data_IF_008182212442
#
_entry.id   IF_008182212442
#
_cell.length_a   1.000
_cell.length_b   1.000
_cell.length_c   1.000
_cell.angle_alpha   90.00
_cell.angle_beta   90.00
_cell.angle_gamma   90.00
#
_symmetry.space_group_name_H-M   'P 1'
#
loop_
_entity.id
_entity.type
_entity.pdbx_description
1 polymer ?
#
# COMPACT_ATOMS: atom_id res chain seq x y z
N UNK A 1 31.96 9.35 -13.32
CA UNK A 1 31.28 9.05 -12.63
C UNK A 1 30.99 7.60 -11.82
N UNK A 2 31.46 7.58 -10.65
CA UNK A 2 31.34 6.32 -9.92
C UNK A 2 29.78 5.85 -9.41
N UNK A 3 28.95 4.79 -10.28
CA UNK A 3 27.71 4.39 -9.36
C UNK A 3 27.80 4.02 -7.90
N UNK A 4 26.74 4.99 -7.54
CA UNK A 4 26.65 4.81 -5.93
C UNK A 4 26.71 2.91 -5.28
N UNK A 5 25.24 2.80 -6.12
CA UNK A 5 25.29 1.10 -6.13
C UNK A 5 25.85 0.62 -7.21
N UNK A 6 26.30 -0.87 -6.64
CA UNK A 6 26.69 -1.59 -7.78
C UNK A 6 25.44 -2.56 -8.25
N UNK A 7 25.73 -3.11 -9.60
CA UNK A 7 24.59 -4.21 -10.48
C UNK A 7 23.61 -4.63 -9.55
N UNK A 8 24.07 -5.71 -8.67
CA UNK A 8 23.40 -6.37 -7.97
C UNK A 8 22.66 -5.80 -7.11
N UNK A 9 23.04 -4.86 -6.46
CA UNK A 9 22.17 -3.55 -5.60
C UNK A 9 20.72 -3.14 -6.46
N UNK A 10 21.48 -2.83 -7.44
CA UNK A 10 19.91 -2.01 -8.43
C UNK A 10 19.30 -3.22 -8.79
N UNK A 11 19.26 -4.51 -8.75
CA UNK A 11 18.53 -5.84 -9.25
C UNK A 11 17.44 -5.80 -8.19
N UNK A 12 18.37 -5.61 -6.89
CA UNK A 12 17.27 -6.34 -5.79
C UNK A 12 15.84 -4.81 -6.00
N UNK A 13 16.43 -3.82 -6.11
CA UNK A 13 15.95 -2.68 -6.07
C UNK A 13 14.37 -2.53 -7.32
N UNK A 14 14.70 -2.75 -8.30
CA UNK A 14 14.24 -3.23 -9.70
C UNK A 14 13.15 -4.64 -9.08
N UNK A 15 13.90 -5.51 -8.32
CA UNK A 15 12.31 -7.08 -8.44
C UNK A 15 11.72 -6.05 -7.23
N UNK A 16 12.04 -5.04 -6.50
CA UNK A 16 11.43 -5.15 -5.22
C UNK A 16 10.27 -3.60 -5.37
N UNK A 17 10.70 -2.76 -6.45
CA UNK A 17 9.69 -1.99 -7.27
C UNK A 17 9.03 -2.68 -8.00
N UNK A 18 8.86 -3.57 -9.02
CA UNK A 18 8.07 -4.85 -9.66
C UNK A 18 6.70 -5.18 -8.91
N UNK A 19 7.26 -5.96 -7.60
CA UNK A 19 6.66 -6.69 -6.80
C UNK A 19 5.51 -5.41 -6.02
N UNK A 20 6.03 -4.43 -5.13
CA UNK A 20 5.34 -3.51 -5.07
C UNK A 20 4.28 -2.73 -5.83
N UNK A 21 4.33 -2.67 -7.33
CA UNK A 21 3.45 -2.27 -8.55
C UNK A 21 2.74 -3.62 -8.59
N UNK A 22 3.15 -4.75 -8.42
CA UNK A 22 2.26 -5.65 -8.74
C UNK A 22 1.06 -5.85 -7.26
N UNK A 23 1.24 -5.53 -5.95
CA UNK A 23 0.64 -6.06 -4.95
C UNK A 23 -0.20 -4.41 -4.97
N UNK A 24 0.52 -3.46 -5.40
CA UNK A 24 -0.16 -1.87 -5.28
C UNK A 24 -1.77 -2.50 -6.32
N UNK A 25 -1.59 -2.99 -7.23
CA UNK A 25 -2.27 -3.21 -8.46
C UNK A 25 -3.99 -3.88 -8.14
N UNK A 26 -3.06 -5.27 -7.82
CA UNK A 26 -3.85 -6.18 -7.19
C UNK A 26 -4.67 -5.70 -6.06
N UNK A 27 -4.06 -4.94 -5.42
CA UNK A 27 -5.31 -4.41 -3.88
C UNK A 27 -5.93 -3.66 -4.41
N UNK A 28 -5.80 -2.65 -5.49
CA UNK A 28 -6.58 -1.42 -5.81
C UNK A 28 -7.79 -2.26 -6.78
N UNK A 29 -7.50 -3.22 -7.30
CA UNK A 29 -8.64 -4.33 -8.30
C UNK A 29 -9.51 -5.06 -6.86
N UNK A 30 -9.05 -5.40 -6.20
CA UNK A 30 -9.68 -5.92 -5.24
C UNK A 30 -10.63 -5.20 -4.30
N UNK A 31 -10.27 -3.77 -3.84
CA UNK A 31 -10.78 -2.61 -3.57
C UNK A 31 -12.15 -2.09 -4.49
N UNK A 32 -11.47 -2.14 -5.73
CA UNK A 32 -12.72 -1.90 -6.10
C UNK A 32 -13.65 -2.48 -6.73
N UNK A 33 -13.43 -3.73 -6.72
CA UNK A 33 -14.19 -4.93 -6.93
C UNK A 33 -15.51 -5.06 -5.42
N UNK A 34 -14.78 -5.13 -4.87
CA UNK A 34 -15.41 -4.82 -3.27
C UNK A 34 -16.41 -3.37 -2.79
N UNK A 35 -15.98 -2.30 -3.49
CA UNK A 35 -16.51 -1.33 -3.49
C UNK A 35 -18.08 -1.13 -4.02
N UNK A 36 -17.77 -2.37 -5.60
CA UNK A 36 -18.77 -2.61 -6.18
C UNK A 36 -19.53 -3.39 -5.88
N UNK A 37 -19.49 -4.35 -5.42
CA UNK A 37 -19.84 -5.20 -4.19
C UNK A 37 -20.94 -4.65 -2.90
N UNK A 38 -20.10 -3.15 -2.62
CA UNK A 38 -20.71 -2.84 -1.33
C UNK A 38 -21.61 -2.00 -1.68
N UNK A 39 -21.76 -1.33 -2.98
CA UNK A 39 -22.89 -0.19 -3.52
C UNK A 39 -23.76 -1.16 -3.71
N UNK A 40 -23.85 -2.35 -4.16
CA UNK A 40 -25.04 -3.26 -4.85
C UNK A 40 -25.74 -4.07 -3.40
N UNK A 41 -24.86 -4.06 -2.09
CA UNK A 41 -25.53 -4.62 -1.19
C UNK A 41 -25.61 -3.27 -0.16
N UNK A 42 -25.24 -2.03 -0.59
CA UNK A 42 -25.87 -1.05 0.52
C UNK A 42 -25.16 -0.82 1.99
N UNK A 43 -24.16 -2.07 2.02
CA UNK A 43 -22.95 -2.11 3.29
C UNK A 43 -21.90 -1.02 3.23
N UNK A 44 -22.26 0.12 4.22
CA UNK A 44 -22.18 0.99 4.39
C UNK A 44 -20.44 1.08 5.01
N UNK A 45 -20.41 -0.08 5.73
CA UNK A 45 -19.58 -0.68 6.53
C UNK A 45 -18.40 -1.07 5.18
N UNK A 46 -18.53 -1.82 4.59
CA UNK A 46 -17.81 -2.42 3.35
C UNK A 46 -17.42 -1.03 2.59
N UNK A 47 -18.30 -0.40 2.00
CA UNK A 47 -17.57 1.06 1.33
C UNK A 47 -16.71 2.03 1.97
N UNK A 48 -16.67 1.95 3.22
CA UNK A 48 -15.86 3.14 4.24
C UNK A 48 -14.56 2.07 4.05
N UNK A 49 -14.53 0.48 4.25
CA UNK A 49 -13.26 -0.26 4.14
C UNK A 49 -12.75 -0.09 3.02
N UNK A 50 -13.23 -0.53 1.83
CA UNK A 50 -12.65 -1.05 0.65
C UNK A 50 -12.23 0.46 0.08
N UNK A 51 -13.17 1.39 -0.03
CA UNK A 51 -12.25 2.70 0.08
C UNK A 51 -11.11 3.12 0.77
N UNK A 52 -11.01 2.97 2.19
CA UNK A 52 -9.72 3.37 2.88
C UNK A 52 -8.44 2.55 2.67
N UNK A 53 -8.86 1.34 2.11
CA UNK A 53 -8.01 0.41 1.86
C UNK A 53 -7.19 0.41 0.00
N UNK A 54 -8.28 0.85 -0.61
CA UNK A 54 -8.14 1.90 -1.70
C UNK A 54 -7.33 2.65 -1.73
N UNK A 55 -7.62 3.61 -0.65
CA UNK A 55 -6.26 4.81 -0.81
C UNK A 55 -4.86 4.07 -0.24
N UNK A 56 -4.45 2.83 0.47
CA UNK A 56 -3.51 2.38 1.15
C UNK A 56 -2.70 1.78 -0.60
N UNK A 57 -3.42 1.06 -1.29
CA UNK A 57 -2.95 0.70 -2.44
C UNK A 57 -2.90 1.58 -3.08
N UNK A 58 -2.91 2.96 -3.69
CA UNK A 58 -2.87 4.20 -4.28
C UNK A 58 -1.17 4.45 -3.24
N UNK A 59 -1.13 4.61 -2.57
CA UNK A 59 0.10 4.61 -1.59
C UNK A 59 1.06 3.91 -2.08
N UNK A 60 0.82 2.75 -1.91
CA UNK A 60 1.74 1.83 -2.10
C UNK A 60 2.37 1.66 -3.96
N UNK A 61 1.67 2.26 -4.98
CA UNK A 61 2.35 2.21 -6.23
C UNK A 61 3.14 3.23 -6.29
N UNK A 62 2.70 4.72 -5.65
CA UNK A 62 3.04 6.00 -5.53
C UNK A 62 4.77 5.98 -4.60
N UNK A 63 4.91 4.56 -3.86
CA UNK A 63 6.30 4.43 -2.85
C UNK A 63 6.74 3.45 -4.10
N UNK A 64 6.39 2.77 -4.87
CA UNK A 64 7.17 2.20 -6.45
C UNK A 64 7.76 3.06 -7.13
N UNK A 65 6.99 3.55 -7.26
CA UNK A 65 7.26 4.67 -8.51
C UNK A 65 8.52 5.33 -8.14
N UNK A 66 8.31 5.94 -6.75
CA UNK A 66 9.76 6.69 -6.31
C UNK A 66 10.94 5.64 -6.21
N UNK A 67 10.59 4.35 -5.68
CA UNK A 67 12.01 3.52 -6.06
C UNK A 67 12.34 3.47 -7.10
N UNK A 68 11.88 3.49 -8.23
CA UNK A 68 11.86 3.22 -9.94
C UNK A 68 12.84 4.52 -10.20
N UNK A 69 12.53 5.78 -9.70
CA UNK A 69 13.27 6.55 -9.92
C UNK A 69 15.15 6.17 -9.00
N UNK A 70 15.10 5.61 -8.23
CA UNK A 70 16.30 5.53 -7.59
C UNK A 70 17.06 4.30 -9.05
N UNK A 71 16.75 3.98 -9.67
CA UNK A 71 16.95 2.95 -10.63
C UNK A 71 17.69 3.33 -11.96
N UNK A 72 16.60 4.55 -12.27
CA UNK A 72 17.05 4.98 -13.58
C UNK A 72 17.22 6.56 -13.61
N UNK A 73 18.09 6.98 -12.49
CA UNK A 73 19.26 8.52 -11.88
C UNK A 73 20.37 8.06 -11.83
N UNK A 74 21.25 8.85 -12.51
CA UNK A 74 23.05 8.74 -12.66
C UNK A 74 22.94 9.57 -11.38
N UNK A 75 23.54 9.40 -10.49
CA UNK A 75 24.13 10.64 -9.35
C UNK A 75 22.83 11.19 -8.06
N UNK A 76 23.26 11.18 -6.72
CA UNK A 76 22.33 11.21 -6.32
C UNK A 76 21.32 10.58 -5.47
N UNK A 77 21.54 9.24 -5.76
CA UNK A 77 20.77 7.99 -5.73
C UNK A 77 20.39 7.02 -4.39
N UNK A 78 21.16 8.27 -3.37
CA UNK A 78 21.29 7.91 -1.91
C UNK A 78 20.06 8.79 -1.47
N UNK A 79 19.69 9.97 -2.08
CA UNK A 79 19.01 10.82 -1.59
C UNK A 79 17.13 10.32 -2.25
N UNK A 80 17.32 10.18 -3.61
CA UNK A 80 16.21 9.08 -4.08
C UNK A 80 16.04 7.76 -3.13
N UNK A 81 16.89 6.98 -2.97
CA UNK A 81 16.65 6.33 -1.76
C UNK A 81 15.68 6.23 -0.57
N UNK A 82 16.15 7.63 -0.15
CA UNK A 82 15.78 8.13 1.36
C UNK A 82 14.77 8.31 1.05
N UNK A 83 14.25 9.36 0.16
CA UNK A 83 12.61 9.59 -0.65
C UNK A 83 11.76 8.62 -0.60
N UNK A 84 12.50 7.47 -1.45
CA UNK A 84 11.85 6.26 -1.48
C UNK A 84 11.29 5.71 -0.45
N UNK A 85 12.29 5.14 0.14
CA UNK A 85 11.90 4.73 2.24
C UNK A 85 11.22 5.56 2.93
N UNK A 86 11.13 7.18 2.89
CA UNK A 86 10.00 7.79 3.47
C UNK A 86 8.70 7.03 2.98
N UNK A 87 8.36 7.32 1.50
CA UNK A 87 7.37 6.96 0.98
C UNK A 87 6.86 5.08 1.27
N UNK A 88 7.66 4.56 1.68
CA UNK A 88 7.29 3.50 1.97
C UNK A 88 7.14 3.01 3.67
N UNK A 89 7.74 3.90 4.25
CA UNK A 89 7.44 4.21 5.88
C UNK A 89 6.11 4.30 5.93
N UNK A 90 5.60 5.48 4.89
CA UNK A 90 4.28 6.57 5.34
C UNK A 90 3.06 5.25 4.47
N UNK A 91 3.15 4.07 3.56
CA UNK A 91 2.78 3.18 3.06
C UNK A 91 2.49 2.47 4.24
N UNK A 92 3.37 1.66 5.41
CA UNK A 92 3.28 1.00 6.36
C UNK A 92 2.59 1.21 7.56
N UNK A 93 3.03 2.65 7.75
CA UNK A 93 1.67 3.21 8.78
C UNK A 93 0.37 3.37 8.46
N UNK A 94 0.45 3.60 6.88
CA UNK A 94 -1.67 3.99 6.40
C UNK A 94 -1.99 2.00 6.90
N UNK A 95 -0.82 1.36 6.23
CA UNK A 95 -1.01 -0.07 6.27
C UNK A 95 -1.58 -0.88 7.74
N UNK A 96 -0.89 -0.26 8.63
CA UNK A 96 -1.11 -0.51 10.31
C UNK A 96 -2.87 0.09 10.45
N UNK A 97 -2.50 1.55 10.36
CA UNK A 97 -3.67 2.08 10.65
C UNK A 97 -5.03 1.55 10.08
N UNK A 98 -5.10 1.10 8.75
CA UNK A 98 -6.23 0.29 8.16
C UNK A 98 -6.62 -1.05 8.83
N UNK A 99 -5.21 -1.86 9.14
CA UNK A 99 -5.33 -3.06 9.52
C UNK A 99 -5.93 -3.02 11.29
N UNK A 100 -5.53 -1.98 11.70
CA UNK A 100 -6.19 -1.85 13.33
C UNK A 100 -7.83 -1.28 13.01
N UNK A 101 -8.02 -0.60 12.31
CA UNK A 101 -9.68 0.01 11.94
C UNK A 101 -10.62 -1.57 11.44
N UNK A 102 -9.63 -2.32 10.84
CA UNK A 102 -11.14 -3.28 10.58
C UNK A 102 -10.74 -4.38 11.54
N UNK A 103 -9.34 -4.63 11.81
CA UNK A 103 -9.69 -5.75 12.84
C UNK A 103 -10.46 -5.34 14.55
N UNK A 104 -10.39 -3.31 14.74
CA UNK A 104 -11.54 -2.63 15.49
C UNK A 104 -13.17 -3.07 14.91
N UNK A 105 -13.26 -2.99 13.96
CA UNK A 105 -14.60 -2.94 13.24
C UNK A 105 -15.52 -4.48 13.46
N UNK A 106 -14.57 -5.30 13.25
CA UNK A 106 -15.14 -6.44 13.01
C UNK A 106 -15.04 -7.59 14.37
N UNK A 107 -14.09 -7.15 15.87
CA UNK A 107 -14.60 -7.10 16.66
C UNK A 107 -15.77 -6.65 17.19
N UNK A 108 -15.83 -5.26 17.08
CA UNK A 108 -17.03 -4.74 17.47
C UNK A 108 -18.16 -5.19 16.88
N UNK A 109 -18.31 -5.35 15.81
CA UNK A 109 -19.43 -6.57 14.98
C UNK A 109 -19.72 -7.85 16.17
N UNK A 110 -18.68 -8.42 16.28
CA UNK A 110 -18.82 -10.05 16.82
C UNK A 110 -19.44 -9.72 18.75
N UNK A 111 -18.75 -8.44 19.12
CA UNK A 111 -19.53 -8.10 20.48
C UNK A 111 -21.36 -8.10 20.17
N UNK A 112 -21.26 -6.66 19.66
CA UNK A 112 -22.54 -6.86 18.97
C UNK A 112 -23.67 -8.20 18.92
N UNK A 113 -22.64 -9.16 17.49
CA UNK A 113 -24.07 -10.06 17.88
C UNK A 113 -24.07 -10.90 19.19
N UNK A 114 -22.98 -10.99 19.57
CA UNK A 114 -23.72 -11.81 21.58
C UNK A 114 -23.97 -10.98 22.28
N UNK A 115 -24.63 -9.66 21.64
CA UNK A 115 -25.24 -9.05 22.65
C UNK A 115 -24.59 -8.32 24.09
N UNK A 116 -22.91 -8.27 24.26
CA UNK A 116 -22.35 -7.64 24.97
C UNK A 116 -21.86 -6.12 24.96
N UNK A 117 -22.03 -5.75 23.68
CA UNK A 117 -21.81 -4.39 23.01
C UNK A 117 -23.44 -3.63 23.10
#
# INVERSE_FOLDING_TARGET
MSYEFNREQNEVFIKATHWMKITGVLVLIGCILGFLGALISSDNGALLTNGLNGVVAVFLIRASTAIDRVVNTEGDDMTHMMAALRSLRGYFFIQAASFLYIAGTLVYYILQKQGIA
#
